data_IF_202242187390
#
_entry.id   IF_202242187390
#
_cell.length_a   1.000
_cell.length_b   1.000
_cell.length_c   1.000
_cell.angle_alpha   90.00
_cell.angle_beta   90.00
_cell.angle_gamma   90.00
#
_symmetry.space_group_name_H-M   'P 1'
#
loop_
_entity.id
_entity.type
_entity.pdbx_description
1 polymer ?
#
# COMPACT_ATOMS: atom_id res chain seq x y z
N UNK A 1 29.84 -33.58 -12.81
CA UNK A 1 28.64 -32.60 -13.02
C UNK A 1 27.82 -33.21 -12.74
N UNK A 2 26.98 -32.70 -11.89
CA UNK A 2 25.04 -33.06 -11.54
C UNK A 2 24.51 -32.29 -12.02
N UNK A 3 23.78 -33.02 -13.39
CA UNK A 3 22.89 -32.49 -14.71
C UNK A 3 21.81 -32.12 -14.20
N UNK A 4 21.46 -32.06 -13.33
CA UNK A 4 20.09 -31.64 -12.58
C UNK A 4 18.75 -32.98 -12.45
N UNK A 5 19.69 -34.16 -12.72
CA UNK A 5 18.91 -35.44 -12.33
C UNK A 5 18.56 -35.39 -9.89
N UNK A 6 17.19 -36.17 -10.11
CA UNK A 6 16.44 -35.57 -9.49
C UNK A 6 17.51 -37.10 -8.05
N UNK A 7 17.26 -37.74 -8.73
CA UNK A 7 18.13 -38.97 -8.06
C UNK A 7 18.64 -40.00 -9.31
N UNK A 8 19.43 -40.60 -8.92
CA UNK A 8 20.16 -42.51 -9.62
C UNK A 8 19.54 -43.32 -9.56
N UNK A 9 19.02 -44.95 -10.38
CA UNK A 9 18.99 -46.18 -9.90
C UNK A 9 19.86 -46.70 -10.74
N UNK A 10 21.19 -47.92 -10.09
CA UNK A 10 22.09 -48.49 -10.51
C UNK A 10 20.80 -50.30 -10.72
N UNK A 11 21.79 -50.35 -11.62
CA UNK A 11 20.82 -52.17 -11.85
C UNK A 11 22.47 -53.12 -11.46
N UNK A 12 21.28 -54.05 -11.38
CA UNK A 12 20.17 -54.50 -11.38
C UNK A 12 19.48 -53.58 -10.13
N UNK A 13 18.36 -53.52 -10.25
CA UNK A 13 17.51 -52.38 -9.56
C UNK A 13 15.97 -53.48 -9.34
N UNK A 14 15.34 -53.12 -7.54
CA UNK A 14 14.54 -53.47 -7.32
C UNK A 14 13.05 -52.48 -7.86
N UNK A 15 12.07 -53.18 -8.14
CA UNK A 15 10.32 -52.29 -8.27
C UNK A 15 10.16 -51.43 -7.08
N UNK A 16 10.24 -52.04 -5.63
CA UNK A 16 10.39 -51.42 -4.18
C UNK A 16 10.98 -49.90 -4.31
N UNK A 17 12.29 -50.32 -4.53
CA UNK A 17 13.08 -48.83 -4.61
C UNK A 17 13.13 -48.14 -5.75
N UNK A 18 12.34 -48.09 -6.66
CA UNK A 18 12.25 -47.29 -7.89
C UNK A 18 10.45 -46.65 -7.16
N UNK A 19 10.08 -47.35 -6.84
CA UNK A 19 8.42 -46.85 -6.17
C UNK A 19 8.36 -46.23 -4.96
N UNK A 20 9.58 -45.91 -4.38
CA UNK A 20 10.20 -44.66 -2.96
C UNK A 20 10.45 -43.31 -3.64
N UNK A 21 11.88 -44.04 -4.86
CA UNK A 21 12.14 -42.71 -5.52
C UNK A 21 11.00 -41.69 -6.66
N UNK A 22 10.18 -42.71 -7.07
CA UNK A 22 8.97 -42.02 -7.57
C UNK A 22 8.32 -41.01 -7.02
N UNK A 23 7.94 -41.77 -5.64
CA UNK A 23 7.13 -41.47 -4.75
C UNK A 23 7.84 -39.59 -4.31
N UNK A 24 9.25 -39.80 -3.91
CA UNK A 24 9.58 -38.79 -3.33
C UNK A 24 9.86 -37.80 -4.10
N UNK A 25 10.24 -38.16 -5.50
CA UNK A 25 10.47 -36.99 -7.41
C UNK A 25 9.07 -36.29 -6.83
N UNK A 26 7.78 -36.90 -6.53
CA UNK A 26 6.31 -36.32 -7.52
C UNK A 26 5.86 -35.24 -5.70
N UNK A 27 6.35 -36.29 -4.93
CA UNK A 27 6.17 -34.75 -3.05
C UNK A 27 7.21 -33.74 -3.55
N UNK A 28 8.58 -33.80 -4.20
CA UNK A 28 9.43 -32.15 -3.94
C UNK A 28 8.81 -31.89 -5.26
N UNK A 29 8.38 -32.66 -6.40
CA UNK A 29 7.76 -31.79 -7.38
C UNK A 29 6.60 -30.97 -7.11
N UNK A 30 5.64 -31.39 -6.67
CA UNK A 30 4.35 -31.19 -5.68
C UNK A 30 4.30 -29.97 -4.90
N UNK A 31 5.64 -29.99 -3.91
CA UNK A 31 6.38 -29.12 -3.06
C UNK A 31 6.61 -27.65 -3.54
N UNK A 32 7.60 -27.73 -4.59
CA UNK A 32 8.17 -26.97 -5.41
C UNK A 32 7.14 -26.23 -5.85
N UNK A 33 5.73 -26.79 -7.05
CA UNK A 33 5.15 -26.11 -7.38
C UNK A 33 4.31 -25.81 -6.63
N UNK A 34 3.94 -25.86 -5.76
CA UNK A 34 2.68 -25.28 -4.57
C UNK A 34 3.40 -24.17 -3.74
N UNK A 35 4.70 -23.83 -3.78
CA UNK A 35 6.10 -22.84 -3.28
C UNK A 35 5.63 -22.22 -4.39
N UNK A 36 6.19 -22.25 -5.96
CA UNK A 36 5.76 -21.19 -6.92
C UNK A 36 4.67 -20.38 -7.04
N UNK A 37 3.44 -21.76 -6.79
CA UNK A 37 2.33 -20.62 -6.86
C UNK A 37 1.95 -19.84 -5.83
N UNK A 38 2.25 -20.38 -4.13
CA UNK A 38 1.86 -19.59 -3.55
C UNK A 38 3.40 -17.84 -3.49
N UNK A 39 3.94 -18.31 -3.88
CA UNK A 39 5.21 -16.97 -4.29
C UNK A 39 5.12 -16.59 -5.46
N UNK A 40 3.94 -16.54 -6.37
CA UNK A 40 3.23 -15.80 -7.37
C UNK A 40 1.83 -15.52 -7.23
N UNK A 41 1.49 -16.03 -6.13
CA UNK A 41 0.11 -15.57 -5.66
C UNK A 41 0.17 -14.30 -4.76
N UNK A 42 1.26 -14.31 -3.57
CA UNK A 42 1.48 -13.67 -2.75
C UNK A 42 2.48 -12.45 -3.56
N UNK A 43 3.01 -12.47 -5.03
CA UNK A 43 3.25 -11.78 -5.85
C UNK A 43 2.32 -10.75 -6.56
N UNK A 44 1.70 -11.51 -6.67
CA UNK A 44 0.10 -10.77 -7.41
C UNK A 44 -0.47 -9.75 -6.66
N UNK A 45 -0.41 -10.69 -5.41
CA UNK A 45 -0.95 -9.64 -4.40
C UNK A 45 -0.09 -8.55 -4.16
N UNK A 46 1.20 -8.72 -4.37
CA UNK A 46 1.79 -7.80 -4.03
C UNK A 46 2.19 -6.81 -5.75
N UNK A 47 1.61 -7.14 -7.00
CA UNK A 47 1.28 -6.20 -8.03
C UNK A 47 0.27 -5.00 -8.10
N UNK A 48 0.91 -4.66 -7.01
CA UNK A 48 0.22 -3.40 -6.52
C UNK A 48 0.22 -2.15 -6.89
N UNK A 49 -0.96 -1.82 -7.77
CA UNK A 49 -1.25 -0.36 -8.67
C UNK A 49 0.18 0.26 -9.00
N UNK A 50 1.34 -0.68 -9.68
CA UNK A 50 2.95 -0.32 -10.09
C UNK A 50 3.77 -0.03 -9.59
N UNK A 51 3.78 -0.35 -7.96
CA UNK A 51 4.48 -0.27 -7.37
C UNK A 51 5.60 -1.79 -7.62
N UNK A 52 7.02 -1.38 -8.15
CA UNK A 52 7.79 -1.98 -8.82
C UNK A 52 9.38 -2.25 -7.92
N UNK A 53 9.32 -3.52 -7.20
CA UNK A 53 10.48 -3.14 -6.77
C UNK A 53 10.62 -4.78 -5.53
N UNK A 54 11.81 -5.24 -5.92
CA UNK A 54 12.30 -7.02 -5.26
C UNK A 54 13.30 -6.45 -4.43
N UNK A 55 13.65 -5.51 -3.89
CA UNK A 55 15.04 -5.85 -3.03
C UNK A 55 14.47 -6.17 -1.42
N UNK A 56 15.60 -6.54 -0.84
CA UNK A 56 15.09 -6.83 0.50
C UNK A 56 14.38 -5.93 1.74
N UNK A 57 14.30 -4.49 1.32
CA UNK A 57 14.00 -3.44 1.84
C UNK A 57 12.57 -3.07 1.46
N UNK A 58 12.61 -2.90 -0.02
CA UNK A 58 10.80 -3.20 -0.25
C UNK A 58 10.27 -4.40 -0.04
N UNK A 59 10.46 -5.57 0.26
CA UNK A 59 10.01 -6.51 0.99
C UNK A 59 10.01 -6.03 2.26
N UNK A 60 10.13 -5.45 3.37
CA UNK A 60 9.85 -4.64 4.52
C UNK A 60 8.95 -3.88 4.44
N UNK A 61 9.26 -2.72 3.55
CA UNK A 61 7.86 -2.11 3.22
C UNK A 61 6.58 -2.71 3.06
N UNK A 62 6.22 -3.78 1.59
CA UNK A 62 5.37 -4.65 1.97
C UNK A 62 4.59 -5.13 2.62
N UNK A 63 5.86 -5.61 3.71
CA UNK A 63 5.04 -6.23 4.93
C UNK A 63 4.99 -5.38 6.06
N UNK A 64 5.34 -4.03 6.24
CA UNK A 64 4.67 -2.94 6.90
C UNK A 64 3.36 -2.55 6.12
N UNK A 65 3.09 -2.60 5.20
CA UNK A 65 1.60 -1.69 4.88
C UNK A 65 0.84 -2.77 4.71
N UNK A 66 1.41 -4.08 4.62
CA UNK A 66 -0.20 -5.17 4.84
C UNK A 66 -0.53 -5.30 6.22
N UNK A 67 0.29 -4.89 7.25
CA UNK A 67 0.29 -4.95 8.43
C UNK A 67 -0.92 -3.53 9.14
N UNK A 68 -0.54 -2.45 8.37
CA UNK A 68 -1.35 -1.01 8.80
C UNK A 68 -2.18 -0.66 7.79
N UNK A 69 -2.93 -1.24 7.03
CA UNK A 69 -3.02 -1.30 5.58
C UNK A 69 -5.10 -1.30 6.18
N UNK A 70 -5.82 -2.35 6.70
CA UNK A 70 -6.67 -2.68 7.71
C UNK A 70 -6.74 -1.90 9.62
N UNK A 71 -5.74 -0.68 10.29
CA UNK A 71 -6.07 -0.33 10.80
C UNK A 71 -6.09 1.37 10.95
N UNK A 72 -6.57 2.11 11.78
CA UNK A 72 -7.78 3.42 11.80
C UNK A 72 -6.44 4.65 11.81
N UNK A 73 -5.02 3.77 12.23
CA UNK A 73 -3.78 4.78 12.25
C UNK A 73 -3.59 5.87 11.50
N UNK A 74 -3.45 6.73 11.82
CA UNK A 74 -2.35 7.89 10.92
C UNK A 74 -1.12 7.04 10.73
N UNK A 75 -0.77 7.37 9.16
CA UNK A 75 -0.24 6.55 8.65
C UNK A 75 1.38 8.37 8.22
N UNK A 76 2.65 8.23 8.62
CA UNK A 76 3.87 8.80 8.25
C UNK A 76 4.38 8.53 6.96
N UNK A 77 4.49 8.76 5.87
CA UNK A 77 5.53 8.25 4.54
C UNK A 77 6.48 9.02 4.46
N UNK A 78 8.00 8.78 4.94
CA UNK A 78 8.76 9.64 4.34
C UNK A 78 9.50 8.63 3.02
N UNK A 79 10.72 9.75 2.63
CA UNK A 79 11.22 8.96 1.60
C UNK A 79 11.48 10.75 0.65
N UNK A 80 12.86 10.52 0.07
CA UNK A 80 12.88 11.55 -0.65
C UNK A 80 12.22 12.22 -2.27
N UNK A 81 12.42 13.04 -2.79
CA UNK A 81 11.49 13.17 -3.94
C UNK A 81 11.21 12.52 -5.07
N UNK A 82 9.95 11.77 -5.46
CA UNK A 82 10.15 11.01 -6.86
C UNK A 82 10.27 9.51 -6.21
N UNK A 83 10.41 9.15 -5.41
CA UNK A 83 10.51 7.59 -4.48
C UNK A 83 9.05 6.75 -4.63
N UNK A 84 7.85 7.39 -5.16
CA UNK A 84 6.75 6.91 -4.76
C UNK A 84 6.00 6.75 -3.72
N UNK A 85 5.96 8.05 -3.00
CA UNK A 85 4.86 7.60 -1.56
C UNK A 85 3.76 7.80 -1.76
N UNK A 86 3.40 8.62 -2.80
CA UNK A 86 1.86 8.34 -3.50
C UNK A 86 1.60 7.02 -3.69
N UNK A 87 2.05 6.36 -4.57
CA UNK A 87 1.93 4.82 -4.56
C UNK A 87 1.75 4.03 -3.49
N UNK A 88 2.37 4.51 -2.52
CA UNK A 88 2.71 3.91 -1.13
C UNK A 88 1.27 4.01 -0.52
N UNK A 89 0.97 5.37 -0.23
CA UNK A 89 -0.06 5.34 0.14
C UNK A 89 -1.59 5.06 -0.14
N UNK A 90 -1.75 4.60 -1.40
CA UNK A 90 -2.63 4.31 -2.28
C UNK A 90 -2.88 2.78 -2.29
N UNK A 91 -1.86 2.18 -2.30
CA UNK A 91 -1.40 0.72 -1.75
C UNK A 91 -2.30 0.59 -0.38
N UNK A 92 -1.81 1.47 0.53
CA UNK A 92 -2.64 0.94 2.01
C UNK A 92 -3.79 1.43 1.69
N UNK A 93 -4.50 2.32 1.24
CA UNK A 93 -5.72 2.46 1.08
C UNK A 93 -6.73 1.27 0.27
N UNK A 94 -6.20 0.60 -0.95
CA UNK A 94 -6.38 0.01 -1.77
C UNK A 94 -6.32 -1.66 -1.06
N UNK A 95 -6.16 -1.77 0.02
CA UNK A 95 -5.66 -2.88 0.95
C UNK A 95 -6.18 -2.84 2.35
N UNK A 96 -7.06 -1.72 2.47
CA UNK A 96 -7.86 -1.33 3.45
C UNK A 96 -8.98 -2.05 3.74
N UNK A 97 -9.98 -2.44 4.76
CA UNK A 97 -11.70 -1.71 4.67
C UNK A 97 -12.06 -0.75 4.05
N UNK A 98 -11.54 0.16 3.68
CA UNK A 98 -11.63 1.25 3.07
C UNK A 98 -11.38 1.59 1.52
N UNK A 99 -11.18 0.43 0.76
CA UNK A 99 -10.39 0.43 -0.40
C UNK A 99 -11.59 0.63 -0.92
N UNK A 100 -12.79 0.56 -0.81
CA UNK A 100 -14.33 0.79 -1.65
C UNK A 100 -14.58 2.58 -1.56
N UNK A 101 -14.27 3.48 -0.92
CA UNK A 101 -14.41 4.41 -0.48
C UNK A 101 -13.06 5.41 -1.30
N UNK A 102 -13.67 6.62 -0.75
CA UNK A 102 -12.67 7.82 -1.67
C UNK A 102 -10.97 7.21 -1.06
N UNK A 103 -10.67 7.24 -2.16
CA UNK A 103 -8.85 8.33 -1.92
C UNK A 103 -8.60 9.78 -2.46
N UNK A 104 -8.31 10.35 -1.49
CA UNK A 104 -8.11 11.97 -1.49
C UNK A 104 -6.85 12.53 -1.64
N UNK A 105 -6.06 12.21 -2.65
CA UNK A 105 -4.75 13.12 -2.87
C UNK A 105 -5.02 14.24 -2.88
N UNK A 106 -3.86 15.00 -2.11
CA UNK A 106 -3.78 16.43 -1.73
C UNK A 106 -2.13 16.79 -1.48
N UNK A 107 -1.86 17.57 -2.57
CA UNK A 107 -0.31 18.29 -2.33
C UNK A 107 -0.07 19.42 -1.94
N UNK A 108 0.18 19.52 -0.76
CA UNK A 108 0.16 20.96 -0.17
C UNK A 108 0.86 21.84 -0.92
N UNK A 109 1.80 21.81 -1.12
CA UNK A 109 2.59 22.50 -1.94
C UNK A 109 2.25 23.14 -3.18
N UNK A 110 1.61 22.54 -4.36
CA UNK A 110 0.91 22.76 -5.34
C UNK A 110 -0.49 23.67 -5.00
N UNK A 111 -1.00 23.83 -4.02
CA UNK A 111 -1.97 24.65 -3.74
C UNK A 111 -1.59 26.31 -2.47
N UNK A 112 -2.05 27.42 -3.20
CA UNK A 112 -1.73 28.42 -2.66
C UNK A 112 -2.26 28.18 -1.24
N UNK A 113 -1.20 28.76 -0.09
CA UNK A 113 -1.23 28.78 1.25
C UNK A 113 -2.46 29.70 1.46
N UNK A 114 -3.01 30.69 0.77
CA UNK A 114 -4.51 31.15 1.33
C UNK A 114 -5.84 30.69 0.74
N UNK A 115 -5.64 29.84 -0.26
CA UNK A 115 -6.44 28.43 -0.45
C UNK A 115 -6.81 27.43 -0.01
N UNK A 116 -5.10 26.82 0.65
CA UNK A 116 -5.08 25.63 1.01
C UNK A 116 -6.30 25.11 2.24
N UNK A 117 -6.68 26.14 3.31
CA UNK A 117 -7.35 26.06 4.08
C UNK A 117 -9.14 25.78 3.58
N UNK A 118 -9.26 26.33 2.47
CA UNK A 118 -10.52 26.61 2.12
C UNK A 118 -10.79 24.88 1.24
N UNK A 119 -9.68 24.59 0.56
CA UNK A 119 -9.84 23.30 0.22
C UNK A 119 -9.51 22.41 0.64
N UNK A 120 -8.99 22.67 2.16
CA UNK A 120 -8.78 20.76 3.12
C UNK A 120 -10.14 21.16 3.62
N UNK A 121 -10.73 22.33 4.34
CA UNK A 121 -11.88 22.24 4.91
C UNK A 121 -13.48 22.82 4.51
N UNK A 122 -13.30 23.29 3.39
CA UNK A 122 -14.33 23.85 3.03
C UNK A 122 -14.45 25.23 3.39
N UNK A 123 -15.92 26.10 2.77
CA UNK A 123 -16.86 26.85 3.38
C UNK A 123 -18.12 27.18 3.00
N UNK A 124 -18.46 27.52 3.73
CA UNK A 124 -20.04 28.04 3.48
C UNK A 124 -19.72 29.33 2.77
N UNK A 125 -21.18 29.79 2.19
CA UNK A 125 -21.46 30.80 1.51
C UNK A 125 -21.55 32.19 2.09
N UNK A 126 -20.46 32.51 2.18
CA UNK A 126 -20.65 33.84 3.12
C UNK A 126 -19.40 33.94 4.75
N UNK A 127 -18.58 32.99 4.66
CA UNK A 127 -17.68 32.74 5.39
C UNK A 127 -16.51 33.63 5.26
N UNK A 128 -16.27 34.61 4.43
CA UNK A 128 -15.74 35.52 4.02
C UNK A 128 -15.60 36.29 2.72
N UNK A 129 -14.84 37.59 2.38
CA UNK A 129 -15.12 38.40 1.33
C UNK A 129 -15.16 37.49 -0.17
N UNK A 130 -15.91 37.32 -0.56
CA UNK A 130 -15.76 36.65 -2.01
C UNK A 130 -16.67 34.74 -1.69
N UNK A 131 -16.60 34.65 -1.08
CA UNK A 131 -17.28 33.27 -0.90
C UNK A 131 -18.74 33.86 -1.22
N UNK A 132 -19.14 33.50 -2.30
CA UNK A 132 -20.61 33.25 -3.07
C UNK A 132 -21.24 32.14 -3.27
N UNK A 133 -20.17 30.67 -2.99
CA UNK A 133 -20.78 29.60 -2.84
C UNK A 133 -20.54 28.85 -2.31
N UNK A 134 -21.09 27.69 -1.39
CA UNK A 134 -20.60 27.35 0.14
C UNK A 134 -19.87 25.68 -1.10
N UNK A 135 -18.76 25.04 -0.23
CA UNK A 135 -17.80 24.43 -1.15
C UNK A 135 -17.38 23.58 -0.24
N UNK A 136 -17.52 22.61 -0.55
CA UNK A 136 -16.93 21.05 0.31
C UNK A 136 -15.78 21.06 0.39
N UNK A 137 -14.91 20.42 1.76
CA UNK A 137 -13.91 20.34 2.13
C UNK A 137 -13.24 19.10 1.70
N UNK A 138 -12.17 19.08 1.43
CA UNK A 138 -11.03 17.60 1.07
C UNK A 138 -11.25 16.64 2.44
N UNK A 139 -11.53 17.32 3.58
CA UNK A 139 -12.04 16.33 4.77
C UNK A 139 -13.11 15.43 4.33
N UNK A 140 -13.92 16.15 3.94
CA UNK A 140 -15.48 15.97 4.32
C UNK A 140 -15.60 14.75 2.65
N UNK A 141 -15.13 15.07 1.62
CA UNK A 141 -15.30 14.26 0.51
C UNK A 141 -14.34 13.02 0.35
N UNK A 142 -13.59 13.23 1.54
CA UNK A 142 -12.30 11.61 1.85
C UNK A 142 -13.29 11.22 3.23
N UNK A 143 -14.47 11.42 3.09
CA UNK A 143 -15.45 10.86 4.68
C UNK A 143 -15.38 8.93 4.79
N UNK A 144 -15.23 8.34 5.79
CA UNK A 144 -14.99 7.21 5.86
C UNK A 144 -13.92 6.49 4.64
N UNK A 145 -13.41 7.18 3.83
CA UNK A 145 -12.43 6.79 2.69
C UNK A 145 -10.90 7.20 3.42
N UNK A 146 -10.04 7.63 2.91
CA UNK A 146 -8.41 8.13 2.84
C UNK A 146 -8.17 9.35 2.22
N UNK A 147 -7.64 10.41 3.21
CA UNK A 147 -7.24 11.59 3.01
C UNK A 147 -5.68 11.36 2.92
N UNK A 148 -4.96 11.60 1.74
CA UNK A 148 -3.45 11.52 1.74
C UNK A 148 -2.58 12.95 1.31
N UNK A 149 -1.78 13.17 2.25
CA UNK A 149 -1.53 14.45 2.21
C UNK A 149 0.14 14.48 1.99
N UNK A 150 0.27 14.89 0.70
CA UNK A 150 1.61 14.93 0.47
C UNK A 150 2.49 16.61 0.67
N UNK A 151 4.10 16.44 1.07
CA UNK A 151 4.54 17.27 1.32
C UNK A 151 3.57 18.20 2.95
N UNK A 152 3.25 17.35 3.39
CA UNK A 152 2.49 17.99 4.44
C UNK A 152 3.53 19.11 5.74
N UNK A 153 5.01 19.25 5.35
CA UNK A 153 6.00 19.76 5.97
C UNK A 153 5.76 21.13 5.43
N UNK A 154 4.90 21.47 4.44
CA UNK A 154 4.68 23.01 3.84
C UNK A 154 3.27 23.78 4.19
N UNK A 155 2.52 23.46 5.39
CA UNK A 155 1.84 23.57 5.84
C UNK A 155 2.07 24.63 6.92
N UNK A 156 1.30 25.52 7.19
CA UNK A 156 1.37 26.87 8.00
C UNK A 156 1.27 26.73 9.44
N UNK A 157 1.36 26.76 10.30
CA UNK A 157 1.32 26.53 11.48
C UNK A 157 0.07 26.50 12.12
N UNK A 158 -0.86 27.19 11.93
CA UNK A 158 -2.15 27.67 11.88
C UNK A 158 -3.42 26.59 11.59
N UNK A 159 -2.47 25.88 10.34
CA UNK A 159 -3.60 24.90 9.06
C UNK A 159 -3.06 23.68 10.37
N UNK A 160 -1.69 23.45 11.16
CA UNK A 160 -1.47 22.12 11.90
C UNK A 160 -2.08 22.02 12.94
N UNK A 161 -2.64 23.29 13.44
CA UNK A 161 -3.33 23.28 14.78
C UNK A 161 -4.57 22.20 14.77
N UNK A 162 -5.10 23.06 13.44
CA UNK A 162 -7.11 22.80 12.91
C UNK A 162 -6.45 20.86 12.46
N UNK A 163 -6.10 20.48 11.47
CA UNK A 163 -5.04 19.36 11.05
C UNK A 163 -5.28 18.25 12.68
N UNK A 164 -4.43 19.24 13.88
CA UNK A 164 -4.13 18.07 14.82
C UNK A 164 -5.71 17.87 15.05
N UNK A 165 -6.66 18.74 15.80
CA UNK A 165 -7.49 18.86 16.41
C UNK A 165 -8.48 17.32 15.32
N UNK A 166 -8.56 17.83 13.75
CA UNK A 166 -9.66 16.16 12.79
C UNK A 166 -8.91 15.41 13.21
N UNK A 167 -7.73 14.94 13.59
CA UNK A 167 -6.79 13.49 13.72
C UNK A 167 -7.00 13.37 15.68
N UNK A 168 -7.50 14.23 16.54
CA UNK A 168 -7.42 13.70 17.47
C UNK A 168 -9.11 13.77 17.92
N UNK A 169 -9.74 14.58 17.49
CA UNK A 169 -11.19 14.27 17.61
C UNK A 169 -12.24 12.81 16.55
N UNK A 170 -11.51 12.88 15.11
CA UNK A 170 -11.61 11.74 14.44
C UNK A 170 -12.84 12.68 13.78
N UNK A 171 -13.32 13.99 13.81
CA UNK A 171 -14.01 14.51 13.33
C UNK A 171 -14.02 15.65 12.34
#
# INVERSE_FOLDING_TARGET
MKLGAFDYITKPFRLDEIGIITRRALEVTKLKRENLRLKRELKRRYEFHGLIGSSPEMHRVYSLIEKIADTDSTVLITGESGTGKELVARIIHYNSSRAERNFVPLNCAAIPKDLLETELFGHEKGAFTGATTTRIGRFELANGGTLFLDEIGELDPSLQVKLLRVLQERE
#
